data_IF_782696668996
#
_entry.id   IF_782696668996
#
_cell.length_a   1.000
_cell.length_b   1.000
_cell.length_c   1.000
_cell.angle_alpha   90.00
_cell.angle_beta   90.00
_cell.angle_gamma   90.00
#
_symmetry.space_group_name_H-M   'P 1'
#
loop_
_entity.id
_entity.type
_entity.pdbx_description
1 polymer ?
#
# COMPACT_ATOMS: atom_id res chain seq x y z
N UNK A 1 -3.06 15.13 -20.60
CA UNK A 1 -4.24 14.15 -20.98
C UNK A 1 -3.71 12.83 -21.39
N UNK A 2 -2.08 12.47 -21.09
CA UNK A 2 -2.34 11.06 -21.85
C UNK A 2 -1.41 10.45 -20.62
N UNK A 3 -1.39 10.73 -19.18
CA UNK A 3 -0.71 9.60 -18.45
C UNK A 3 -1.69 8.88 -17.44
N UNK A 4 -3.01 9.32 -17.55
CA UNK A 4 -4.17 8.45 -17.15
C UNK A 4 -4.55 7.82 -17.44
N UNK A 5 -4.66 7.42 -19.08
CA UNK A 5 -4.49 6.56 -19.64
C UNK A 5 -3.77 5.16 -19.55
N UNK A 6 -2.21 5.84 -19.22
CA UNK A 6 -1.42 4.41 -19.16
C UNK A 6 -1.88 4.02 -17.73
N UNK A 7 -1.73 4.63 -17.08
CA UNK A 7 -2.33 3.76 -15.96
C UNK A 7 -3.11 3.28 -15.71
N UNK A 8 -4.12 3.12 -15.83
CA UNK A 8 -5.38 2.48 -16.46
C UNK A 8 -5.02 1.16 -17.46
N UNK A 9 -3.68 1.18 -17.98
CA UNK A 9 -3.72 0.43 -18.88
C UNK A 9 -2.65 -0.86 -18.07
N UNK A 10 -1.88 -0.32 -17.27
CA UNK A 10 -0.77 -0.65 -16.55
C UNK A 10 -1.88 -1.71 -15.14
N UNK A 11 -2.61 -1.04 -14.95
CA UNK A 11 -3.45 -2.00 -13.36
C UNK A 11 -4.66 -3.01 -14.63
N UNK A 12 -4.67 -3.12 -15.75
CA UNK A 12 -5.61 -4.31 -16.57
C UNK A 12 -4.20 -5.30 -16.81
N UNK A 13 -3.21 -5.08 -16.09
CA UNK A 13 -2.12 -6.40 -16.60
C UNK A 13 -2.77 -7.58 -15.72
N UNK A 14 -2.60 -8.85 -15.93
CA UNK A 14 -3.16 -9.91 -15.55
C UNK A 14 -2.22 -10.65 -14.70
N UNK A 15 -1.42 -9.79 -14.01
CA UNK A 15 -0.40 -10.07 -13.02
C UNK A 15 -1.10 -9.69 -11.96
N UNK A 16 -1.91 -8.25 -11.78
CA UNK A 16 -2.35 -7.61 -10.75
C UNK A 16 -3.51 -8.65 -10.45
N UNK A 17 -3.67 -9.15 -9.01
CA UNK A 17 -5.02 -9.45 -8.45
C UNK A 17 -5.83 -8.38 -8.18
N UNK A 18 -7.16 -8.32 -8.69
CA UNK A 18 -8.70 -7.48 -7.72
C UNK A 18 -8.94 -7.95 -7.01
N UNK A 19 -8.74 -7.31 -6.05
CA UNK A 19 -9.98 -7.60 -4.84
C UNK A 19 -11.20 -7.06 -4.69
N UNK A 20 -12.19 -8.08 -4.78
CA UNK A 20 -13.26 -7.47 -4.69
C UNK A 20 -13.97 -6.62 -3.04
N UNK A 21 -14.37 -6.01 -2.59
CA UNK A 21 -14.74 -4.86 -1.58
C UNK A 21 -16.24 -4.61 -1.54
N UNK A 22 -16.76 -5.34 -0.04
CA UNK A 22 -18.13 -5.90 0.24
C UNK A 22 -18.48 -4.52 1.14
N UNK A 23 -18.05 -2.90 0.99
CA UNK A 23 -18.36 -1.98 1.97
C UNK A 23 -19.28 -0.89 1.07
N UNK A 24 -19.79 -0.64 1.04
CA UNK A 24 -20.77 0.70 0.81
C UNK A 24 -19.78 2.11 0.42
N UNK A 25 -19.89 2.45 -0.58
CA UNK A 25 -18.94 3.57 -0.61
C UNK A 25 -17.35 3.24 -1.47
N UNK A 26 -17.11 4.23 -2.20
CA UNK A 26 -15.40 4.62 -3.28
C UNK A 26 -14.22 4.73 -2.07
N UNK A 27 -14.57 5.14 -0.95
CA UNK A 27 -13.34 6.09 -0.33
C UNK A 27 -11.90 4.92 -0.24
N UNK A 28 -10.77 4.70 -0.57
CA UNK A 28 -9.78 3.83 -0.72
C UNK A 28 -9.12 3.66 0.58
N UNK A 29 -8.95 5.00 0.96
CA UNK A 29 -8.18 5.08 2.17
C UNK A 29 -9.03 4.39 3.48
N UNK A 30 -10.22 4.28 3.48
CA UNK A 30 -10.95 3.41 4.56
C UNK A 30 -10.65 2.01 3.86
N UNK A 31 -11.45 1.65 2.86
CA UNK A 31 -11.15 0.28 2.51
C UNK A 31 -9.80 -0.34 2.84
N UNK A 32 -8.37 0.45 2.51
CA UNK A 32 -7.32 -0.02 2.84
C UNK A 32 -7.14 -0.31 4.74
N UNK A 33 -7.50 0.43 5.05
CA UNK A 33 -7.40 0.92 6.40
C UNK A 33 -8.00 -0.29 7.45
N UNK A 34 -9.40 -0.63 7.08
CA UNK A 34 -10.23 -1.52 7.30
C UNK A 34 -9.85 -3.18 6.78
N UNK A 35 -9.49 -3.35 5.84
CA UNK A 35 -9.09 -4.77 5.45
C UNK A 35 -7.45 -5.14 6.24
N UNK A 36 -6.50 -3.87 5.79
CA UNK A 36 -5.29 -4.23 6.39
C UNK A 36 -5.20 -4.84 8.02
N UNK A 37 -6.38 -4.73 8.74
CA UNK A 37 -6.81 -5.17 10.02
C UNK A 37 -6.20 -6.77 9.97
N UNK A 38 -6.85 -7.38 8.80
CA UNK A 38 -6.56 -9.01 8.82
C UNK A 38 -4.56 -9.45 8.66
N UNK A 39 -4.08 -8.42 9.06
CA UNK A 39 -2.44 -8.65 8.79
C UNK A 39 -2.00 -9.48 7.80
N UNK A 40 -2.48 -9.98 6.57
CA UNK A 40 -2.02 -10.25 5.53
C UNK A 40 -1.48 -9.72 4.58
N UNK A 41 -1.32 -8.32 4.50
CA UNK A 41 -1.10 -7.50 3.51
C UNK A 41 0.34 -6.46 3.48
N UNK A 42 1.35 -5.67 2.65
CA UNK A 42 2.00 -5.41 2.63
C UNK A 42 0.96 -4.05 2.12
N UNK A 43 1.24 -2.51 2.87
CA UNK A 43 0.64 -1.84 1.75
C UNK A 43 1.36 -0.97 1.37
N UNK A 44 1.44 -0.35 0.15
CA UNK A 44 1.78 0.25 -0.45
C UNK A 44 1.22 1.55 -1.05
N UNK A 45 1.68 2.46 -0.20
CA UNK A 45 1.27 4.47 -0.36
C UNK A 45 2.35 5.35 -0.24
N UNK A 46 1.95 5.88 -1.24
CA UNK A 46 3.16 7.38 -1.39
C UNK A 46 2.59 8.15 -0.31
N UNK A 47 0.99 8.41 0.25
CA UNK A 47 0.51 9.61 1.12
C UNK A 47 0.75 9.56 2.43
N UNK A 48 0.95 10.52 3.37
CA UNK A 48 0.97 10.78 4.73
C UNK A 48 0.01 10.67 5.55
N UNK A 49 -0.95 10.92 5.10
CA UNK A 49 -2.23 10.48 6.58
C UNK A 49 -2.44 9.25 6.32
N UNK A 50 -2.83 8.74 5.30
CA UNK A 50 -3.05 7.09 5.25
C UNK A 50 -1.75 6.29 5.96
N UNK A 51 -0.53 6.72 5.66
CA UNK A 51 0.37 6.18 6.69
C UNK A 51 0.50 6.65 8.27
N UNK A 52 0.08 7.75 8.54
CA UNK A 52 -0.22 7.80 9.83
C UNK A 52 -1.17 6.77 10.14
N UNK A 53 -2.36 6.96 9.58
CA UNK A 53 -3.60 5.90 10.22
C UNK A 53 -2.81 3.95 10.09
N UNK A 54 -2.52 3.66 9.38
CA UNK A 54 -1.85 2.44 9.33
C UNK A 54 -0.95 2.32 10.04
N UNK A 55 0.17 3.15 10.47
CA UNK A 55 1.26 2.92 11.23
C UNK A 55 0.62 2.33 12.64
N UNK A 56 -0.95 3.27 13.18
CA UNK A 56 -1.39 2.60 14.41
C UNK A 56 -2.02 0.92 14.37
N UNK A 57 -1.93 0.57 13.30
CA UNK A 57 -2.10 -0.98 13.28
C UNK A 57 -0.99 -1.58 13.51
N UNK A 58 -0.66 -2.65 13.98
CA UNK A 58 0.38 -3.35 14.34
C UNK A 58 0.06 -4.80 13.70
N UNK A 59 1.88 -4.98 12.69
CA UNK A 59 1.71 -6.28 11.97
C UNK A 59 1.52 -5.38 10.23
N UNK A 60 1.25 -4.61 10.51
CA UNK A 60 1.16 -4.13 9.18
C UNK A 60 2.23 -3.19 8.52
N UNK A 61 3.39 -3.99 7.65
CA UNK A 61 4.52 -3.10 6.72
C UNK A 61 3.61 -2.41 6.07
N UNK A 62 4.39 -0.80 5.45
CA UNK A 62 4.32 0.14 5.03
C UNK A 62 5.33 0.42 3.71
N UNK A 63 5.13 0.11 2.06
CA UNK A 63 5.83 0.09 1.22
C UNK A 63 5.02 1.74 0.55
N UNK A 64 6.92 2.10 0.55
CA UNK A 64 7.23 3.35 -0.54
C UNK A 64 7.77 3.31 -1.09
N UNK A 65 7.73 5.21 -2.18
CA UNK A 65 9.12 5.13 -3.29
C UNK A 65 9.57 6.59 -2.59
N UNK A 66 11.15 6.47 -2.46
CA UNK A 66 12.31 7.86 -2.08
C UNK A 66 12.91 7.40 -3.26
N UNK A 67 13.58 8.37 -3.73
CA UNK A 67 14.67 8.45 -4.67
C UNK A 67 14.76 7.21 -5.06
N UNK A 68 13.69 6.79 -5.98
CA UNK A 68 13.68 5.87 -6.95
C UNK A 68 14.35 4.31 -6.39
N UNK A 69 14.16 4.60 -5.35
CA UNK A 69 14.18 3.33 -4.34
C UNK A 69 12.88 2.99 -3.99
N UNK A 70 12.49 1.79 -3.56
CA UNK A 70 11.46 1.13 -2.68
C UNK A 70 11.34 1.10 -1.39
N UNK A 71 10.80 1.63 -0.68
CA UNK A 71 11.11 1.64 1.07
C UNK A 71 10.97 0.83 1.35
N UNK A 72 10.65 -0.36 2.48
CA UNK A 72 9.26 -0.81 3.22
C UNK A 72 9.63 -0.20 4.85
N UNK A 73 8.98 0.02 5.82
CA UNK A 73 8.58 0.37 7.18
C UNK A 73 8.28 -1.04 7.68
N UNK A 74 8.28 -0.88 9.37
CA UNK A 74 7.68 -2.02 9.76
C UNK A 74 7.88 -3.70 9.60
N UNK A 75 9.14 -3.80 8.90
CA UNK A 75 9.09 -5.69 8.23
C UNK A 75 9.65 -5.67 9.60
N UNK A 76 9.60 -7.00 10.36
CA UNK A 76 9.90 -7.48 11.56
C UNK A 76 11.16 -8.32 11.31
N UNK A 77 11.58 -8.91 10.39
CA UNK A 77 12.73 -9.66 9.60
C UNK A 77 13.78 -8.55 8.95
N UNK A 78 13.67 -7.25 9.31
CA UNK A 78 15.01 -6.36 8.55
C UNK A 78 15.74 -6.48 9.90
N UNK A 79 15.71 -7.26 10.47
CA UNK A 79 17.35 -7.15 12.04
C UNK A 79 18.36 -7.32 10.77
N UNK A 80 19.00 -6.42 10.22
CA UNK A 80 20.48 -6.22 9.39
C UNK A 80 20.33 -5.62 8.29
N UNK A 81 19.16 -5.07 7.77
CA UNK A 81 19.41 -4.11 6.77
C UNK A 81 20.53 -2.68 7.31
N UNK A 82 21.26 -2.31 6.71
CA UNK A 82 22.10 -1.12 6.86
C UNK A 82 21.03 0.39 7.14
N UNK A 83 20.85 0.42 8.12
CA UNK A 83 20.48 2.04 8.23
C UNK A 83 21.05 2.90 7.45
N UNK A 84 20.59 3.57 5.92
CA UNK A 84 21.06 4.44 5.02
C UNK A 84 20.69 5.96 5.78
#
# INVERSE_FOLDING_TARGET
MTYISWWCRILRDERIQRLTCQHRGTYADDCLVERCKSRCYIVATCDRDLRRRIRKITGVPIMYIRGHRVVIEKMPMALGAPKL
#
